data_IF_960736969954
#
_entry.id   IF_960736969954
#
_cell.length_a   1.000
_cell.length_b   1.000
_cell.length_c   1.000
_cell.angle_alpha   90.00
_cell.angle_beta   90.00
_cell.angle_gamma   90.00
#
_symmetry.space_group_name_H-M   'P 1'
#
loop_
_entity.id
_entity.type
_entity.pdbx_description
1 polymer ?
#
# COMPACT_ATOMS: atom_id res chain seq x y z
N UNK A 1 -10.51 25.26 -17.56
CA UNK A 1 -9.12 25.28 -16.76
C UNK A 1 -9.06 24.73 -15.16
N UNK A 2 -10.07 25.27 -14.23
CA UNK A 2 -10.30 24.00 -12.68
C UNK A 2 -10.29 22.56 -13.17
N UNK A 3 -10.75 22.10 -13.90
CA UNK A 3 -10.85 20.75 -14.36
C UNK A 3 -9.83 20.05 -14.55
N UNK A 4 -8.52 21.02 -14.88
CA UNK A 4 -6.93 20.26 -15.55
C UNK A 4 -6.63 19.72 -14.29
N UNK A 5 -6.39 20.78 -13.30
CA UNK A 5 -5.65 20.22 -12.36
C UNK A 5 -6.48 18.68 -11.46
N UNK A 6 -7.47 18.50 -11.76
CA UNK A 6 -8.27 17.58 -11.33
C UNK A 6 -8.13 16.45 -11.89
N UNK A 7 -7.93 16.33 -12.76
CA UNK A 7 -7.50 15.28 -13.88
C UNK A 7 -6.54 14.59 -13.34
N UNK A 8 -6.74 13.06 -13.07
CA UNK A 8 -6.00 12.24 -12.29
C UNK A 8 -5.15 11.97 -12.73
N UNK A 9 -4.06 11.75 -14.00
CA UNK A 9 -2.61 11.80 -14.47
C UNK A 9 -2.43 13.59 -14.13
N UNK A 10 -2.68 14.30 -14.25
CA UNK A 10 -2.08 15.84 -14.32
C UNK A 10 -2.16 16.00 -12.42
N UNK A 11 -2.86 15.63 -12.02
CA UNK A 11 -2.67 15.67 -10.55
C UNK A 11 -1.54 14.61 -10.19
N UNK A 12 -1.60 13.29 -10.07
CA UNK A 12 -0.30 12.35 -10.06
C UNK A 12 1.17 12.78 -10.79
N UNK A 13 1.14 13.69 -11.96
CA UNK A 13 2.48 13.91 -12.28
C UNK A 13 2.71 15.52 -11.49
N UNK A 14 1.87 16.19 -10.98
CA UNK A 14 1.88 17.46 -10.26
C UNK A 14 2.58 17.00 -8.65
N UNK A 15 1.80 16.11 -8.25
CA UNK A 15 2.28 15.42 -6.86
C UNK A 15 3.69 14.69 -7.01
N UNK A 16 3.62 13.78 -7.55
CA UNK A 16 4.97 13.00 -8.02
C UNK A 16 6.34 14.24 -8.08
N UNK A 17 6.24 15.40 -8.99
CA UNK A 17 7.06 16.19 -9.26
C UNK A 17 7.58 16.60 -8.04
N UNK A 18 6.27 17.41 -7.45
CA UNK A 18 6.40 18.32 -5.85
C UNK A 18 7.72 17.08 -5.04
N UNK A 19 7.41 15.62 -5.05
CA UNK A 19 7.68 15.03 -4.27
C UNK A 19 9.42 14.63 -4.52
N UNK A 20 9.67 15.04 -5.93
CA UNK A 20 10.71 14.81 -6.93
C UNK A 20 11.88 15.92 -6.06
N UNK A 21 11.12 17.34 -6.41
CA UNK A 21 11.76 18.40 -5.78
C UNK A 21 11.98 18.55 -4.22
N UNK A 22 10.98 18.25 -3.49
CA UNK A 22 11.24 18.13 -2.10
C UNK A 22 12.50 16.99 -1.60
N UNK A 23 12.52 16.08 -2.40
CA UNK A 23 13.68 14.76 -2.20
C UNK A 23 14.74 15.41 -2.22
N UNK A 24 14.97 16.18 -3.76
CA UNK A 24 15.78 16.70 -4.37
C UNK A 24 16.27 17.79 -3.38
N UNK A 25 15.94 18.76 -3.27
CA UNK A 25 16.00 19.70 -1.95
C UNK A 25 16.51 19.42 -0.80
N UNK A 26 15.93 18.60 0.27
CA UNK A 26 16.49 17.91 0.95
C UNK A 26 17.62 17.31 0.94
N UNK A 27 17.49 16.52 -0.27
CA UNK A 27 19.47 15.96 -0.12
C UNK A 27 20.57 16.88 -0.68
N UNK A 28 20.18 18.41 -1.02
CA UNK A 28 20.70 19.34 -1.02
C UNK A 28 21.43 19.87 -0.05
N UNK A 29 20.23 19.97 0.77
CA UNK A 29 20.38 20.87 2.02
C UNK A 29 20.89 20.24 2.99
N UNK A 30 20.98 18.93 2.79
CA UNK A 30 21.25 17.64 3.76
C UNK A 30 22.93 17.68 4.08
N UNK A 31 23.31 17.74 5.35
CA UNK A 31 24.77 17.96 5.92
C UNK A 31 25.05 16.46 4.84
N UNK A 32 26.55 16.42 4.46
CA UNK A 32 26.59 15.48 4.04
C UNK A 32 27.93 14.54 4.78
N UNK A 33 28.30 15.32 5.04
CA UNK A 33 29.74 15.34 5.93
C UNK A 33 31.03 14.93 5.09
N UNK A 34 32.02 15.14 5.63
CA UNK A 34 33.11 15.10 4.89
C UNK A 34 33.88 13.78 4.65
N UNK A 35 33.87 12.97 5.51
CA UNK A 35 33.90 11.59 5.32
C UNK A 35 32.64 10.69 6.10
N UNK A 36 31.90 9.75 5.35
CA UNK A 36 31.39 8.69 6.57
C UNK A 36 31.58 7.99 7.74
N UNK A 37 30.95 8.60 8.52
CA UNK A 37 31.63 7.89 9.86
C UNK A 37 31.75 6.41 10.00
N UNK A 38 32.28 5.39 10.62
CA UNK A 38 32.22 4.38 10.99
C UNK A 38 31.01 3.86 11.49
N UNK A 39 30.16 3.70 10.61
CA UNK A 39 29.08 2.68 11.58
C UNK A 39 27.57 3.69 11.03
N UNK A 40 27.78 4.91 9.94
CA UNK A 40 26.62 5.61 9.79
C UNK A 40 25.51 4.81 8.70
N UNK A 41 26.32 4.23 8.18
CA UNK A 41 25.49 2.90 7.35
C UNK A 41 25.02 1.49 8.25
N UNK A 42 25.50 1.34 9.50
CA UNK A 42 25.18 0.16 9.92
C UNK A 42 23.70 0.16 10.32
N UNK A 43 22.92 -0.77 10.48
CA UNK A 43 21.80 -1.00 10.76
C UNK A 43 21.53 -0.69 12.67
N UNK A 44 20.80 -0.03 12.74
CA UNK A 44 20.22 0.24 14.23
C UNK A 44 19.80 -1.10 14.75
N UNK A 45 20.99 -1.55 15.97
CA UNK A 45 20.83 -2.60 16.69
C UNK A 45 21.39 -2.46 18.01
N UNK A 46 21.19 -1.15 18.87
CA UNK A 46 21.55 -0.61 19.93
C UNK A 46 23.37 -0.16 20.14
N UNK A 47 23.90 -0.05 19.09
CA UNK A 47 24.91 -0.29 19.14
C UNK A 47 25.97 -1.68 18.71
N UNK A 48 24.76 -2.55 19.00
CA UNK A 48 25.82 -3.79 18.80
C UNK A 48 25.45 -4.04 16.91
N UNK A 49 26.38 -5.48 16.64
CA UNK A 49 26.69 -5.84 15.20
C UNK A 49 25.47 -7.17 15.28
N UNK A 50 24.78 -6.19 13.76
CA UNK A 50 23.52 -7.30 13.97
C UNK A 50 23.92 -8.53 12.67
N UNK A 51 24.72 -9.74 13.70
CA UNK A 51 24.57 -10.80 12.14
C UNK A 51 24.13 -11.25 11.85
N UNK A 52 22.67 -11.22 11.64
CA UNK A 52 21.59 -11.42 10.83
C UNK A 52 20.80 -10.49 10.59
N UNK A 53 21.02 -9.43 9.43
CA UNK A 53 20.19 -8.54 9.01
C UNK A 53 18.45 -9.16 8.37
N UNK A 54 18.74 -10.40 7.96
CA UNK A 54 17.73 -10.74 6.85
C UNK A 54 16.72 -11.68 8.13
N UNK A 55 16.73 -11.61 9.42
CA UNK A 55 15.21 -12.66 9.79
C UNK A 55 14.04 -12.39 9.08
N UNK A 56 13.72 -13.73 9.28
CA UNK A 56 12.01 -13.82 8.82
C UNK A 56 10.97 -13.64 10.12
N UNK A 57 10.71 -12.47 10.22
CA UNK A 57 9.25 -13.00 11.03
C UNK A 57 8.46 -13.40 10.47
N UNK A 58 7.78 -14.45 11.77
CA UNK A 58 6.68 -15.03 11.69
C UNK A 58 5.61 -14.12 11.60
N UNK A 59 4.75 -14.00 10.44
CA UNK A 59 3.72 -13.47 9.50
C UNK A 59 2.12 -14.66 9.68
N UNK A 60 2.23 -15.54 10.08
CA UNK A 60 1.38 -16.55 9.64
C UNK A 60 0.46 -15.82 10.48
N UNK A 61 0.19 -14.98 11.81
CA UNK A 61 -1.14 -14.23 12.01
C UNK A 61 -1.33 -13.16 11.21
N UNK A 62 -0.48 -12.86 10.66
CA UNK A 62 -0.64 -11.39 9.43
C UNK A 62 -1.43 -11.64 8.66
N UNK A 63 -1.08 -13.03 8.12
CA UNK A 63 -1.43 -13.80 6.47
C UNK A 63 -2.85 -13.70 6.51
N UNK A 64 -3.81 -14.34 7.38
CA UNK A 64 -5.24 -13.87 7.11
C UNK A 64 -6.08 -12.28 7.57
N UNK A 65 -5.17 -11.48 7.87
CA UNK A 65 -5.16 -10.44 7.96
C UNK A 65 -5.11 -9.65 6.15
N UNK A 66 -4.11 -9.80 6.21
CA UNK A 66 -3.82 -9.60 4.44
C UNK A 66 -5.11 -10.20 3.50
N UNK A 67 -5.50 -11.39 3.59
CA UNK A 67 -6.30 -12.41 3.00
C UNK A 67 -7.66 -11.21 2.81
N UNK A 68 -8.22 -11.02 4.15
CA UNK A 68 -9.24 -10.53 4.40
C UNK A 68 -9.33 -9.39 3.60
N UNK A 69 -8.13 -8.20 3.89
CA UNK A 69 -8.11 -6.88 3.41
C UNK A 69 -7.99 -7.31 1.91
N UNK A 70 -7.58 -8.49 1.18
CA UNK A 70 -7.36 -8.31 -0.30
C UNK A 70 -9.06 -8.65 -1.03
N UNK A 71 -9.31 -9.74 -0.34
CA UNK A 71 -10.55 -9.81 -0.95
C UNK A 71 -11.99 -8.68 -0.32
N UNK A 72 -11.71 -7.74 0.77
CA UNK A 72 -12.97 -6.72 0.71
C UNK A 72 -12.42 -5.95 -0.06
N UNK A 73 -11.00 -5.59 -0.63
CA UNK A 73 -10.81 -4.58 -1.53
C UNK A 73 -11.87 -4.56 -2.88
N UNK A 74 -11.08 -5.89 -3.45
CA UNK A 74 -11.93 -6.51 -4.57
C UNK A 74 -13.26 -6.14 -4.30
N UNK A 75 -14.30 -6.65 -3.38
CA UNK A 75 -15.49 -6.62 -3.24
C UNK A 75 -15.78 -4.93 -3.80
N UNK A 76 -14.92 -4.13 -2.77
CA UNK A 76 -15.52 -2.56 -2.72
C UNK A 76 -15.36 -2.06 -3.81
N UNK A 77 -14.24 -2.66 -4.65
CA UNK A 77 -13.46 -2.24 -6.24
C UNK A 77 -15.04 -2.40 -7.19
N UNK A 78 -14.94 -3.84 -7.23
CA UNK A 78 -16.63 -3.96 -7.64
C UNK A 78 -17.63 -3.33 -7.73
N UNK A 79 -18.22 -3.22 -6.17
CA UNK A 79 -19.35 -2.44 -5.62
C UNK A 79 -19.42 -0.91 -6.48
N UNK A 80 -18.18 -0.42 -6.33
CA UNK A 80 -17.63 1.05 -6.45
C UNK A 80 -17.88 1.74 -8.09
N UNK A 81 -17.20 0.05 -8.71
CA UNK A 81 -17.15 0.51 -10.05
C UNK A 81 -18.76 0.04 -11.00
N UNK A 82 -19.44 -0.58 -10.37
CA UNK A 82 -20.77 -1.44 -11.09
C UNK A 82 -21.79 -0.46 -11.77
N UNK A 83 -22.35 -0.18 -12.55
CA UNK A 83 -23.26 0.67 -13.08
C UNK A 83 -24.13 1.07 -12.14
N UNK A 84 -25.00 2.31 -11.65
CA UNK A 84 -26.27 2.34 -10.74
C UNK A 84 -27.39 1.62 -10.86
N UNK A 85 -27.60 1.07 -12.38
CA UNK A 85 -28.40 0.30 -13.20
C UNK A 85 -28.30 -1.20 -13.06
N UNK A 86 -27.22 -1.59 -13.04
CA UNK A 86 -26.54 -3.34 -12.19
C UNK A 86 -26.48 -3.63 -10.95
N UNK A 87 -26.55 -2.38 -10.52
CA UNK A 87 -26.49 -2.25 -8.57
C UNK A 87 -28.02 -1.98 -8.47
N UNK A 88 -28.79 -1.99 -8.87
CA UNK A 88 -30.34 -1.42 -8.83
C UNK A 88 -30.91 -3.26 -9.05
N UNK A 89 -30.96 -4.00 -10.42
CA UNK A 89 -30.93 -5.59 -10.77
C UNK A 89 -30.45 -6.26 -9.54
N UNK A 90 -29.64 -5.87 -8.24
CA UNK A 90 -29.51 -6.79 -6.90
C UNK A 90 -28.73 -7.33 -7.12
N UNK A 91 -29.16 -8.69 -8.27
CA UNK A 91 -27.68 -10.05 -8.31
C UNK A 91 -26.68 -9.95 -8.45
N UNK A 92 -25.70 -8.74 -9.17
CA UNK A 92 -24.53 -8.98 -9.08
C UNK A 92 -24.24 -8.89 -7.91
N UNK A 93 -24.98 -7.34 -7.10
CA UNK A 93 -24.42 -7.31 -5.79
C UNK A 93 -24.15 -8.52 -4.79
N UNK A 94 -25.32 -9.61 -4.88
CA UNK A 94 -25.05 -10.64 -4.63
C UNK A 94 -24.90 -11.69 -4.52
N UNK A 95 -24.22 -11.73 -5.88
CA UNK A 95 -23.20 -12.73 -6.30
C UNK A 95 -21.77 -11.80 -5.83
N UNK A 96 -21.26 -11.17 -5.88
CA UNK A 96 -20.09 -10.57 -5.42
C UNK A 96 -20.39 -11.03 -3.60
N UNK A 97 -21.29 -10.59 -3.41
CA UNK A 97 -21.22 -10.77 -1.33
C UNK A 97 -20.97 -12.56 -1.23
N UNK A 98 -21.69 -13.67 -2.48
CA UNK A 98 -21.57 -14.63 -1.80
C UNK A 98 -20.32 -15.19 -2.07
N UNK A 99 -19.58 -14.66 -2.82
CA UNK A 99 -18.10 -14.85 -3.16
C UNK A 99 -17.12 -14.15 -1.88
N UNK A 100 -17.81 -13.01 -1.69
CA UNK A 100 -16.51 -12.72 -0.75
C UNK A 100 -16.89 -13.71 0.64
N UNK A 101 -17.85 -13.81 0.88
CA UNK A 101 -18.35 -14.43 2.03
C UNK A 101 -17.47 -16.28 2.34
N UNK A 102 -17.83 -16.30 0.41
CA UNK A 102 -16.98 -17.81 0.17
C UNK A 102 -15.79 -18.15 0.54
N UNK A 103 -14.85 -17.18 -0.26
CA UNK A 103 -13.59 -16.99 0.17
C UNK A 103 -13.16 -16.23 1.71
N UNK A 104 -14.23 -15.65 2.51
CA UNK A 104 -13.41 -15.62 3.77
C UNK A 104 -13.73 -16.88 4.56
N UNK A 105 -14.89 -17.55 4.37
CA UNK A 105 -14.93 -18.95 4.86
C UNK A 105 -14.24 -20.18 4.59
N UNK A 106 -13.72 -20.41 3.50
CA UNK A 106 -11.97 -20.79 2.90
C UNK A 106 -11.09 -20.08 3.83
N UNK A 107 -10.63 -18.86 3.93
CA UNK A 107 -9.68 -18.04 4.56
C UNK A 107 -9.71 -18.70 5.79
N UNK A 108 -10.60 -18.38 6.70
CA UNK A 108 -10.54 -19.09 8.15
C UNK A 108 -11.06 -19.97 8.46
N UNK A 109 -11.17 -21.30 7.30
CA UNK A 109 -11.57 -22.70 7.96
C UNK A 109 -10.23 -23.35 7.95
N UNK A 110 -9.74 -23.33 8.85
CA UNK A 110 -8.82 -24.30 9.68
C UNK A 110 -9.16 -26.23 9.15
#
# INVERSE_FOLDING_TARGET
METLLIYPPVAFLILLLAGLIMSALSSKIAFKGAKSSPGKLKSYGCGEDIENPRLQPDYSQFFSFAFFFTIMHVVVLMIATAPADTIRLGGMAFLYLIIAVSGLFILFRR
#
